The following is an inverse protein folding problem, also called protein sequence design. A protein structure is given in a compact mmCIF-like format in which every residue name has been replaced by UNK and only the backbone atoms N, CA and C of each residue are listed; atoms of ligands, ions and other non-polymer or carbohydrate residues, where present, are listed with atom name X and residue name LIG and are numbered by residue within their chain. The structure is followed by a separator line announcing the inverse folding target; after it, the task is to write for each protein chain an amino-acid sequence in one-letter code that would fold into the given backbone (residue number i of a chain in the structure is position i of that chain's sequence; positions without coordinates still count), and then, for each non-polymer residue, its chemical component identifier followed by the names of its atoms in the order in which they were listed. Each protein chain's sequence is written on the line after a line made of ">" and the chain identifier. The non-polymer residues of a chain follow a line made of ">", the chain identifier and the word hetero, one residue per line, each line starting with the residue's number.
data_IF_530703934473
#
_entry.id   IF_530703934473
#
_cell.length_a   1.000
_cell.length_b   1.000
_cell.length_c   1.000
_cell.angle_alpha   90.00
_cell.angle_beta   90.00
_cell.angle_gamma   90.00
#
_symmetry.space_group_name_H-M   'P 1'
#
loop_
_entity.id
_entity.type
_entity.pdbx_description
1 polymer ?
#
# COMPACT_ATOMS: atom_id res chain seq x y z
N UNK A 1 -6.33 12.33 27.13
CA UNK A 1 -4.96 12.34 27.17
C UNK A 1 -4.07 10.85 27.87
N UNK A 2 -4.36 10.26 27.14
CA UNK A 2 -3.26 8.99 27.58
C UNK A 2 -2.70 9.44 27.26
N UNK A 3 -1.01 10.23 27.29
CA UNK A 3 -0.10 9.46 26.81
C UNK A 3 0.63 8.09 26.44
N UNK A 4 1.00 7.54 25.46
CA UNK A 4 1.23 6.18 25.31
C UNK A 4 2.62 6.02 25.79
N UNK A 5 2.53 5.60 27.34
CA UNK A 5 3.63 5.57 28.10
C UNK A 5 4.10 4.11 27.58
N UNK A 6 5.03 3.92 26.60
CA UNK A 6 5.86 2.98 26.96
C UNK A 6 6.72 2.50 27.39
N UNK A 7 6.92 1.56 28.54
CA UNK A 7 7.69 1.46 29.64
C UNK A 7 9.45 2.01 28.94
N UNK A 8 10.11 2.19 29.79
CA UNK A 8 11.74 2.57 29.07
C UNK A 8 11.94 0.98 28.90
N UNK A 9 11.50 -0.51 29.50
CA UNK A 9 11.58 -1.60 28.77
C UNK A 9 11.48 -1.83 27.59
N UNK A 10 9.90 -2.12 27.07
CA UNK A 10 9.86 -1.81 26.04
C UNK A 10 10.69 -1.29 24.88
N UNK A 11 10.97 0.36 24.90
CA UNK A 11 11.67 0.91 24.63
C UNK A 11 13.06 0.51 23.92
N UNK A 12 14.08 0.02 25.18
CA UNK A 12 15.42 -0.88 25.12
C UNK A 12 15.24 -1.69 24.34
N UNK A 13 14.02 -3.20 24.43
CA UNK A 13 14.06 -3.98 23.99
C UNK A 13 13.75 -3.58 22.02
N UNK A 14 13.09 -2.62 21.60
CA UNK A 14 12.76 -2.46 20.74
C UNK A 14 14.32 -1.85 19.73
N UNK A 15 15.12 -0.85 20.50
CA UNK A 15 16.25 -0.51 20.23
C UNK A 15 17.38 -1.93 19.62
N UNK A 16 17.25 -2.67 20.73
CA UNK A 16 18.54 -3.82 20.57
C UNK A 16 17.37 -5.30 19.70
N UNK A 17 16.26 -4.86 19.38
CA UNK A 17 15.77 -5.83 18.36
C UNK A 17 16.11 -5.19 16.57
N UNK A 18 16.00 -3.54 16.57
CA UNK A 18 16.27 -2.92 15.30
C UNK A 18 17.67 -3.37 15.46
N UNK A 19 18.68 -2.55 16.36
CA UNK A 19 19.94 -2.82 16.10
C UNK A 19 20.66 -4.54 15.51
N UNK A 20 19.74 -5.61 16.32
CA UNK A 20 19.96 -6.49 15.72
C UNK A 20 19.69 -7.41 14.47
N UNK A 21 18.63 -6.20 13.31
CA UNK A 21 18.41 -6.36 12.20
C UNK A 21 19.00 -6.32 11.09
N UNK A 22 19.10 -6.75 9.97
CA UNK A 22 19.23 -6.28 8.71
C UNK A 22 19.37 -4.98 8.27
N UNK A 23 18.68 -3.90 8.85
CA UNK A 23 18.29 -2.67 8.61
C UNK A 23 19.52 -2.09 9.13
N UNK A 24 20.66 -2.77 9.92
CA UNK A 24 22.02 -1.96 10.28
C UNK A 24 23.05 -2.28 9.55
N UNK A 25 22.67 -3.05 9.00
CA UNK A 25 23.22 -3.36 7.53
C UNK A 25 23.76 -2.79 6.30
N UNK A 26 22.11 -2.57 5.88
CA UNK A 26 21.58 -1.29 4.94
C UNK A 26 22.71 -0.24 5.05
N UNK A 27 22.77 -0.21 6.15
CA UNK A 27 24.05 1.70 6.46
C UNK A 27 24.95 1.34 5.43
N UNK A 28 25.77 0.06 4.86
CA UNK A 28 27.47 0.01 4.84
C UNK A 28 26.75 -0.98 3.39
N UNK A 29 25.94 -1.63 3.40
CA UNK A 29 25.96 -2.84 2.35
C UNK A 29 24.05 -2.64 2.17
N UNK A 30 24.05 -2.14 1.92
CA UNK A 30 22.66 -2.13 1.16
C UNK A 30 22.16 -3.53 0.60
N UNK A 31 22.50 -3.89 -0.59
CA UNK A 31 22.36 -5.17 -1.39
C UNK A 31 22.56 -6.45 -0.49
N UNK A 32 23.31 -6.80 0.54
CA UNK A 32 23.60 -7.59 1.40
C UNK A 32 22.50 -7.54 2.26
N UNK A 33 21.94 -6.55 2.72
CA UNK A 33 20.64 -6.54 4.28
C UNK A 33 19.65 -7.13 3.25
N UNK A 34 19.47 -6.59 2.16
CA UNK A 34 18.29 -7.24 1.01
C UNK A 34 18.26 -8.56 0.64
N UNK A 35 19.36 -9.21 0.85
CA UNK A 35 19.53 -10.59 0.72
C UNK A 35 19.13 -11.28 1.57
N UNK A 36 19.91 -10.46 3.03
CA UNK A 36 19.47 -11.45 4.37
C UNK A 36 17.78 -10.96 4.61
N UNK A 37 17.83 -10.21 4.20
CA UNK A 37 15.97 -9.91 4.39
C UNK A 37 15.26 -10.88 3.29
N UNK A 38 15.23 -11.12 2.34
CA UNK A 38 14.78 -12.00 1.36
C UNK A 38 14.68 -13.34 2.21
N UNK A 39 15.61 -13.93 2.83
CA UNK A 39 15.77 -14.91 3.57
C UNK A 39 14.65 -14.95 5.02
N UNK A 40 14.14 -14.31 5.16
CA UNK A 40 12.81 -13.69 6.19
C UNK A 40 11.63 -14.09 5.99
N UNK A 41 11.25 -14.10 4.67
CA UNK A 41 9.75 -14.57 3.87
C UNK A 41 9.22 -15.22 4.56
N UNK A 42 9.75 -16.36 5.00
CA UNK A 42 8.75 -17.62 5.25
C UNK A 42 8.73 -17.46 7.25
N UNK A 43 9.26 -16.31 7.26
CA UNK A 43 8.59 -16.25 8.90
C UNK A 43 7.33 -14.78 9.16
N UNK A 44 7.01 -15.07 10.09
CA UNK A 44 5.97 -13.91 10.89
C UNK A 44 7.03 -12.57 11.16
N UNK A 45 6.85 -11.59 11.32
CA UNK A 45 7.17 -10.12 11.70
C UNK A 45 7.37 -10.11 13.20
N UNK A 46 6.22 -11.01 13.86
CA UNK A 46 6.33 -11.06 15.49
C UNK A 46 7.02 -12.02 15.76
N UNK A 47 7.19 -13.52 15.06
CA UNK A 47 8.34 -14.39 15.60
C UNK A 47 9.60 -14.17 15.16
N UNK A 48 10.25 -13.66 13.80
CA UNK A 48 11.67 -12.49 14.21
C UNK A 48 11.96 -11.67 15.14
N UNK A 49 10.67 -10.53 15.38
CA UNK A 49 10.96 -9.68 16.32
C UNK A 49 11.16 -9.92 18.20
N UNK A 50 10.45 -10.90 18.66
CA UNK A 50 10.58 -11.77 19.69
C UNK A 50 11.92 -12.57 19.38
N UNK A 51 12.64 -13.15 18.57
CA UNK A 51 13.53 -14.10 18.35
C UNK A 51 15.01 -13.39 18.79
N UNK A 52 14.65 -11.99 18.15
CA UNK A 52 15.85 -10.92 18.46
C UNK A 52 15.28 -9.89 19.97
N UNK A 53 14.57 -10.52 21.10
CA UNK A 53 14.48 -10.17 22.05
C UNK A 53 13.35 -8.78 22.14
N UNK A 54 12.53 -8.72 21.34
CA UNK A 54 11.46 -7.24 21.47
C UNK A 54 10.16 -8.50 21.69
N UNK A 55 9.38 -7.67 22.58
CA UNK A 55 8.05 -7.49 23.51
C UNK A 55 6.72 -7.88 22.80
N UNK A 56 5.96 -8.70 23.30
CA UNK A 56 4.42 -8.31 22.64
C UNK A 56 3.95 -7.19 22.72
N UNK A 57 4.13 -6.19 23.55
CA UNK A 57 3.33 -5.17 23.93
C UNK A 57 3.97 -4.39 22.47
N UNK A 58 5.26 -4.08 23.09
CA UNK A 58 5.77 -3.57 21.58
C UNK A 58 5.37 -3.69 20.45
N UNK A 59 5.03 -5.30 19.79
CA UNK A 59 4.68 -5.32 18.72
C UNK A 59 2.74 -5.57 18.76
N UNK A 60 2.08 -5.31 19.76
CA UNK A 60 0.63 -4.40 19.70
C UNK A 60 0.27 -3.22 19.78
N UNK A 61 1.25 -2.37 20.00
CA UNK A 61 1.46 -0.57 19.96
C UNK A 61 2.28 0.01 19.34
N UNK A 62 2.55 -0.17 18.51
CA UNK A 62 3.75 0.20 17.84
C UNK A 62 3.41 -0.26 16.27
N UNK A 63 4.26 -1.73 16.32
CA UNK A 63 4.38 -2.59 15.04
C UNK A 63 3.00 -3.11 14.30
N UNK A 64 1.78 -3.50 15.23
CA UNK A 64 0.79 -4.10 14.80
C UNK A 64 -0.38 -2.90 14.01
N UNK A 65 -0.01 -1.03 14.49
CA UNK A 65 -0.63 -0.29 13.69
C UNK A 65 0.36 0.14 12.66
N UNK A 66 1.46 -0.07 12.66
CA UNK A 66 2.40 0.20 11.12
C UNK A 66 2.27 -0.75 10.06
N UNK A 67 1.89 -2.45 10.48
CA UNK A 67 1.99 -3.00 9.49
C UNK A 67 0.76 -3.34 9.30
N UNK A 68 -0.51 -2.60 9.71
CA UNK A 68 -2.21 -2.47 9.39
C UNK A 68 -1.74 -1.63 8.03
N UNK A 69 -1.03 -0.48 8.46
CA UNK A 69 -1.32 0.55 7.26
C UNK A 69 -0.23 0.21 6.17
N UNK A 70 1.13 -0.81 6.22
CA UNK A 70 1.54 -1.17 5.17
C UNK A 70 1.03 -2.44 4.49
N UNK A 71 0.16 -3.54 5.03
CA UNK A 71 -0.27 -4.26 4.32
C UNK A 71 -1.74 -4.70 4.84
N UNK A 72 -2.47 -4.07 6.07
CA UNK A 72 -3.33 -4.65 5.93
C UNK A 72 -4.02 -5.36 6.95
N UNK A 73 -2.49 -6.06 7.64
CA UNK A 73 -2.48 -6.98 8.58
C UNK A 73 -1.62 -6.91 9.99
N UNK A 74 -1.84 -7.45 10.42
CA UNK A 74 -1.00 -8.15 11.95
C UNK A 74 0.57 -8.16 11.72
N UNK A 75 1.13 -8.24 13.01
CA UNK A 75 2.45 -8.53 12.49
C UNK A 75 2.49 -10.56 12.78
N UNK A 76 1.75 -10.78 13.10
CA UNK A 76 1.58 -12.59 13.18
C UNK A 76 1.06 -13.26 11.86
N UNK A 77 0.47 -12.46 10.77
CA UNK A 77 0.50 -12.90 9.74
C UNK A 77 1.45 -12.34 8.71
N UNK A 78 1.80 -10.68 8.90
CA UNK A 78 3.06 -10.14 7.85
C UNK A 78 4.21 -10.61 7.83
N UNK A 79 4.86 -11.25 6.22
CA UNK A 79 6.04 -11.86 6.60
C UNK A 79 7.00 -10.63 6.96
N UNK A 80 8.54 -11.08 7.83
CA UNK A 80 8.96 -10.16 8.22
C UNK A 80 9.83 -9.35 6.92
N UNK A 81 10.36 -10.05 6.36
CA UNK A 81 10.62 -9.72 4.65
C UNK A 81 10.30 -8.15 4.50
N UNK A 82 8.87 -7.92 4.27
CA UNK A 82 7.76 -7.03 3.67
C UNK A 82 7.85 -6.06 4.87
N UNK A 83 8.19 -5.97 6.42
CA UNK A 83 8.23 -5.17 7.24
C UNK A 83 9.57 -4.91 7.42
N UNK A 84 10.53 -5.50 7.12
CA UNK A 84 12.33 -4.88 6.88
C UNK A 84 12.80 -4.49 5.51
N UNK A 85 12.10 -4.65 4.64
CA UNK A 85 12.35 -4.08 3.23
C UNK A 85 12.19 -2.69 3.59
N UNK A 86 10.87 -2.08 4.11
CA UNK A 86 10.48 -0.85 4.47
C UNK A 86 11.64 -0.10 5.05
N UNK A 87 11.81 -0.88 6.79
CA UNK A 87 12.38 -0.56 7.37
C UNK A 87 14.39 0.04 6.80
N UNK A 88 14.20 -1.08 5.95
CA UNK A 88 15.63 -0.62 5.53
C UNK A 88 15.48 0.67 4.51
N UNK A 89 14.52 0.91 3.59
CA UNK A 89 14.56 2.22 2.63
C UNK A 89 14.27 3.42 4.09
N UNK A 90 13.47 2.95 5.27
CA UNK A 90 13.74 4.48 5.79
C UNK A 90 15.06 4.39 6.67
N UNK A 91 15.62 3.47 7.23
CA UNK A 91 17.31 3.86 7.61
C UNK A 91 17.98 4.02 6.63
N UNK A 92 18.26 4.03 5.74
CA UNK A 92 19.31 4.35 4.39
C UNK A 92 19.44 5.31 4.08
N UNK A 93 17.88 6.32 3.90
CA UNK A 93 17.15 7.25 3.23
C UNK A 93 16.65 8.48 3.89
N UNK A 94 17.42 9.19 4.54
CA UNK A 94 16.88 10.26 5.40
C UNK A 94 15.41 10.99 5.22
N UNK A 95 15.80 11.44 3.81
CA UNK A 95 14.07 11.56 3.31
C UNK A 95 12.97 11.02 3.21
N UNK A 96 13.47 9.56 3.29
CA UNK A 96 12.24 8.31 2.62
C UNK A 96 10.96 8.60 4.09
N UNK A 97 11.56 9.05 5.47
CA UNK A 97 10.42 8.89 6.40
C UNK A 97 9.55 9.82 5.96
N UNK A 98 9.76 11.08 5.25
CA UNK A 98 8.82 11.99 5.30
C UNK A 98 7.22 11.32 4.31
N UNK A 99 6.33 11.53 5.00
CA UNK A 99 5.15 11.16 4.25
C UNK A 99 4.48 12.24 3.28
N UNK A 100 4.32 12.45 2.20
CA UNK A 100 3.41 13.27 1.58
C UNK A 100 2.35 12.52 1.06
N UNK A 101 1.30 13.58 1.50
CA UNK A 101 -0.39 13.24 0.60
C UNK A 101 -0.03 14.13 -0.69
N UNK A 102 -0.96 13.69 -1.76
CA UNK A 102 -1.22 14.00 -2.89
C UNK A 102 -2.50 15.04 -2.24
N UNK A 103 -2.08 16.34 -3.59
CA UNK A 103 -2.77 17.56 -2.74
C UNK A 103 -4.26 17.54 -3.20
N UNK A 104 -4.73 16.64 -3.63
CA UNK A 104 -6.37 16.37 -4.17
C UNK A 104 -6.37 14.69 -4.57
N UNK A 105 -7.29 14.74 -5.52
CA UNK A 105 -7.93 13.55 -6.28
C UNK A 105 -6.70 12.32 -6.69
N UNK A 106 -6.49 11.25 -6.22
CA UNK A 106 -5.16 10.82 -7.54
C UNK A 106 -5.89 11.24 -8.91
N UNK A 107 -7.33 10.56 -9.18
CA UNK A 107 -7.91 11.18 -10.76
C UNK A 107 -7.16 12.25 -11.40
N UNK A 108 -7.11 13.27 -10.73
CA UNK A 108 -6.28 15.09 -10.79
C UNK A 108 -4.78 15.28 -10.77
N UNK A 109 -4.62 14.64 -10.13
CA UNK A 109 -2.59 14.83 -9.41
C UNK A 109 -2.25 14.01 -10.01
N UNK A 110 -2.63 12.92 -10.47
CA UNK A 110 -1.68 11.52 -10.72
C UNK A 110 -2.31 11.05 -11.76
N UNK A 111 -2.66 10.31 -11.85
CA UNK A 111 -3.50 9.48 -13.47
C UNK A 111 -3.80 10.62 -14.03
N UNK A 112 -4.26 11.61 -14.19
CA UNK A 112 -4.68 12.72 -15.10
C UNK A 112 -3.47 12.99 -15.96
N UNK A 113 -2.28 13.79 -15.50
CA UNK A 113 -1.23 13.90 -16.14
C UNK A 113 -0.34 12.87 -16.93
N UNK A 114 -0.67 11.81 -15.85
CA UNK A 114 0.06 10.13 -16.71
C UNK A 114 -0.65 9.78 -18.05
N UNK A 115 -1.93 9.92 -17.95
CA UNK A 115 -3.09 9.53 -19.21
C UNK A 115 -2.72 10.96 -20.41
N UNK A 116 -2.48 12.29 -19.75
CA UNK A 116 -2.57 13.42 -20.72
C UNK A 116 -0.80 13.07 -21.43
N UNK A 117 0.08 12.73 -20.92
CA UNK A 117 1.51 12.37 -21.43
C UNK A 117 1.54 11.38 -22.28
N UNK A 118 0.67 10.10 -22.13
CA UNK A 118 0.34 8.98 -22.93
C UNK A 118 -0.57 9.71 -24.63
N UNK A 119 -1.09 10.15 -23.95
CA UNK A 119 -2.42 10.77 -25.09
C UNK A 119 -1.73 11.56 -26.21
N UNK A 120 -1.15 12.48 -25.84
CA UNK A 120 -0.21 13.75 -26.07
C UNK A 120 1.02 12.99 -26.90
N UNK A 121 1.84 11.48 -26.76
CA UNK A 121 2.74 10.72 -27.13
C UNK A 121 2.26 9.97 -28.80
N UNK A 122 -0.14 9.52 -28.53
CA UNK A 122 -0.04 8.82 -29.85
C UNK A 122 -0.67 7.48 -28.75
N UNK A 123 -0.74 7.56 -27.51
CA UNK A 123 -1.29 6.25 -26.71
C UNK A 123 -2.32 6.31 -26.85
N UNK A 124 -3.59 5.53 -26.45
CA UNK A 124 -4.92 5.24 -26.75
C UNK A 124 -5.15 4.59 -25.40
N UNK A 125 -6.49 5.20 -24.49
CA UNK A 125 -7.07 4.87 -23.60
C UNK A 125 -8.42 4.02 -24.18
N UNK A 126 -9.28 2.96 -23.85
CA UNK A 126 -10.56 2.68 -24.20
C UNK A 126 -10.77 2.03 -22.70
N UNK A 127 -11.55 3.04 -22.04
CA UNK A 127 -12.33 2.47 -20.95
C UNK A 127 -13.61 2.18 -21.10
N UNK A 128 -14.06 1.09 -20.46
CA UNK A 128 -15.11 0.33 -20.10
C UNK A 128 -14.94 -1.27 -21.42
N UNK A 129 -13.89 -1.27 -21.78
CA UNK A 129 -13.72 -2.67 -22.52
C UNK A 129 -12.55 -3.43 -21.43
N UNK A 130 -13.68 -4.74 -21.11
CA UNK A 130 -13.39 -5.38 -19.81
C UNK A 130 -12.77 -6.63 -21.02
N UNK A 131 -10.97 -7.04 -21.06
CA UNK A 131 -10.51 -8.32 -21.42
C UNK A 131 -11.23 -9.63 -21.19
N UNK A 132 -11.70 -10.34 -21.95
CA UNK A 132 -12.33 -11.26 -21.80
C UNK A 132 -11.70 -12.74 -21.78
N UNK A 133 -10.65 -12.47 -22.40
CA UNK A 133 -9.85 -13.99 -23.29
C UNK A 133 -8.32 -13.25 -23.61
N UNK A 134 -7.31 -14.18 -23.37
CA UNK A 134 -6.08 -14.05 -24.15
C UNK A 134 -6.52 -15.29 -25.11
N UNK A 135 -6.25 -14.52 -26.89
CA UNK A 135 -6.14 -15.50 -27.43
C UNK A 135 -4.29 -15.65 -27.60
N UNK A 136 -4.33 -17.19 -27.38
CA UNK A 136 -2.73 -17.96 -27.85
C UNK A 136 -3.10 -18.99 -28.48
N UNK A 137 -1.64 -18.85 -29.38
CA UNK A 137 -1.19 -20.72 -29.97
C UNK A 137 0.05 -20.76 -28.83
N UNK A 138 0.23 -22.57 -29.21
CA UNK A 138 0.69 -23.07 -28.64
C UNK A 138 1.58 -23.64 -29.81
N UNK A 139 3.13 -23.82 -29.91
CA UNK A 139 4.22 -24.56 -30.85
C UNK A 139 4.12 -25.62 -30.76
N UNK A 140 4.59 -26.17 -31.57
CA UNK A 140 5.02 -28.07 -31.35
C UNK A 140 6.15 -28.23 -30.02
N UNK A 141 7.07 -26.68 -30.11
CA UNK A 141 8.27 -27.12 -29.26
C UNK A 141 7.49 -26.21 -27.85
N UNK A 142 5.97 -25.92 -27.74
CA UNK A 142 5.63 -26.04 -26.10
C UNK A 142 5.60 -24.63 -26.14
N UNK A 143 6.24 -23.50 -26.70
CA UNK A 143 6.29 -21.62 -26.57
C UNK A 143 4.82 -21.65 -26.87
N UNK A 144 4.61 -20.35 -26.29
CA UNK A 144 3.13 -19.97 -25.99
C UNK A 144 3.22 -18.44 -26.65
N UNK A 145 2.52 -18.05 -27.94
CA UNK A 145 2.37 -17.06 -28.74
C UNK A 145 1.13 -16.49 -28.51
N UNK A 146 0.94 -15.43 -28.22
CA UNK A 146 -0.15 -14.58 -27.75
C UNK A 146 -0.59 -13.81 -29.17
N UNK A 147 -1.59 -14.36 -29.86
CA UNK A 147 -2.64 -13.68 -30.75
C UNK A 147 -3.31 -12.96 -30.83
N UNK A 148 -3.62 -12.00 -29.21
CA UNK A 148 -4.44 -11.52 -29.68
C UNK A 148 -5.76 -11.31 -28.37
N UNK A 149 -6.03 -10.44 -27.82
CA UNK A 149 -6.63 -9.78 -26.53
C UNK A 149 -8.42 -9.65 -27.02
N UNK A 150 -9.48 -10.96 -26.61
CA UNK A 150 -10.69 -11.16 -26.84
C UNK A 150 -11.22 -9.72 -25.49
N UNK A 151 -11.78 -8.76 -25.84
CA UNK A 151 -12.26 -7.68 -25.44
C UNK A 151 -13.84 -7.20 -25.80
N UNK A 152 -14.59 -6.64 -24.74
CA UNK A 152 -16.10 -6.82 -24.95
C UNK A 152 -16.55 -5.36 -23.89
N UNK A 153 -17.56 -4.59 -24.61
CA UNK A 153 -18.06 -3.00 -23.70
C UNK A 153 -19.58 -3.61 -24.24
N UNK A 154 -20.40 -3.99 -23.27
CA UNK A 154 -21.78 -4.12 -23.63
C UNK A 154 -22.04 -4.79 -24.71
N UNK A 155 -22.44 -4.80 -25.81
CA UNK A 155 -22.70 -5.66 -26.42
C UNK A 155 -21.75 -5.97 -27.55
N UNK A 156 -20.61 -4.88 -27.66
CA UNK A 156 -19.95 -5.15 -28.98
C UNK A 156 -18.62 -6.19 -28.50
N UNK A 157 -18.17 -6.45 -29.20
CA UNK A 157 -16.90 -7.24 -29.11
C UNK A 157 -15.71 -7.13 -30.35
N UNK A 158 -14.68 -7.34 -29.59
CA UNK A 158 -13.22 -6.85 -30.90
C UNK A 158 -12.13 -7.62 -29.95
N UNK A 159 -11.20 -8.37 -31.35
CA UNK A 159 -10.06 -8.67 -30.77
C UNK A 159 -9.33 -7.60 -30.88
N UNK A 160 -8.24 -7.38 -30.00
CA UNK A 160 -7.49 -6.33 -29.95
C UNK A 160 -5.97 -7.10 -30.25
N UNK A 161 -5.08 -7.03 -31.49
CA UNK A 161 -3.77 -7.26 -31.79
C UNK A 161 -2.84 -6.42 -31.64
N UNK A 162 -1.45 -7.00 -31.40
CA UNK A 162 -0.22 -5.90 -30.99
C UNK A 162 0.48 -6.55 -31.19
N UNK A 163 1.96 -5.97 -31.03
CA UNK A 163 3.01 -6.55 -30.87
C UNK A 163 3.61 -7.05 -29.91
N UNK A 164 2.96 -6.72 -28.88
CA UNK A 164 3.45 -6.95 -27.64
C UNK A 164 2.26 -7.44 -26.75
N UNK A 165 1.97 -7.87 -25.12
CA UNK A 165 0.99 -7.52 -24.91
C UNK A 165 1.56 -7.80 -22.69
N UNK A 166 0.33 -6.82 -22.27
CA UNK A 166 1.01 -6.88 -21.11
C UNK A 166 -0.54 -6.78 -20.09
N UNK A 167 -0.71 -7.68 -19.27
CA UNK A 167 -2.03 -7.67 -18.07
C UNK A 167 -1.67 -7.12 -17.36
N UNK A 168 -1.97 -6.21 -16.85
CA UNK A 168 -1.55 -5.20 -15.54
C UNK A 168 -3.22 -5.45 -14.60
N UNK A 169 -3.08 -6.09 -14.44
CA UNK A 169 -4.79 -6.68 -13.45
C UNK A 169 -4.21 -6.98 -12.47
N UNK A 170 -5.32 -6.59 -11.02
CA UNK A 170 -4.92 -7.39 -9.63
C UNK A 170 -5.14 -8.46 -9.49
N UNK A 171 -5.04 -9.33 -8.77
CA UNK A 171 -4.97 -10.50 -8.17
C UNK A 171 -5.95 -11.36 -8.85
N UNK A 172 -6.81 -11.16 -8.33
CA UNK A 172 -8.29 -11.96 -8.64
C UNK A 172 -9.12 -11.46 -10.05
N UNK A 173 -8.18 -10.26 -10.93
CA UNK A 173 -8.18 -10.01 -12.20
C UNK A 173 -7.40 -11.30 -13.19
N UNK A 174 -6.15 -11.31 -12.47
CA UNK A 174 -5.09 -11.78 -13.52
C UNK A 174 -5.48 -13.31 -13.38
N UNK A 175 -6.02 -13.82 -12.40
CA UNK A 175 -6.34 -15.53 -12.05
C UNK A 175 -7.30 -15.46 -12.94
N UNK A 176 -8.54 -14.92 -12.87
CA UNK A 176 -9.48 -15.27 -13.96
C UNK A 176 -9.59 -14.86 -15.60
N UNK A 177 -8.44 -13.85 -15.93
CA UNK A 177 -7.87 -14.39 -17.11
C UNK A 177 -6.75 -15.08 -17.82
N UNK A 178 -5.92 -15.65 -16.85
CA UNK A 178 -5.09 -16.69 -16.93
C UNK A 178 -5.80 -18.14 -17.33
N UNK A 179 -5.05 -18.24 -19.09
CA UNK A 179 -5.68 -20.05 -19.77
C UNK A 179 -5.26 -20.92 -18.30
N UNK A 180 -6.19 -21.95 -18.10
CA UNK A 180 -6.12 -22.89 -17.24
C UNK A 180 -4.90 -23.81 -17.22
N UNK A 181 -4.54 -23.68 -18.53
CA UNK A 181 -3.51 -24.64 -19.44
C UNK A 181 -1.87 -24.16 -19.25
N UNK A 182 -1.87 -22.58 -18.84
CA UNK A 182 -0.85 -22.17 -18.59
C UNK A 182 0.19 -22.79 -16.89
N UNK A 183 -1.97 -22.94 -16.15
CA UNK A 183 -0.80 -23.49 -14.26
C UNK A 183 0.22 -24.56 -14.66
N UNK A 184 0.01 -25.25 -15.76
CA UNK A 184 1.51 -26.42 -15.84
C UNK A 184 2.36 -26.28 -15.69
N UNK A 185 2.81 -24.27 -16.08
CA UNK A 185 4.37 -23.65 -15.85
C UNK A 185 3.93 -22.67 -13.96
N UNK A 186 5.00 -23.93 -13.23
CA UNK A 186 5.62 -22.96 -11.84
C UNK A 186 5.04 -21.39 -11.94
N UNK A 187 5.44 -20.74 -12.97
CA UNK A 187 5.44 -19.54 -13.29
C UNK A 187 4.22 -18.75 -13.19
N UNK A 188 3.27 -19.62 -13.70
CA UNK A 188 1.71 -19.27 -13.54
C UNK A 188 0.69 -19.99 -12.56
N UNK A 189 1.17 -20.74 -11.86
CA UNK A 189 0.46 -21.48 -11.19
C UNK A 189 0.71 -20.82 -10.14
N UNK A 190 2.26 -20.09 -9.29
CA UNK A 190 2.29 -19.28 -8.35
C UNK A 190 1.28 -18.04 -8.35
N UNK A 191 0.74 -17.71 -9.25
CA UNK A 191 0.16 -16.43 -9.00
C UNK A 191 -1.15 -17.04 -8.26
N UNK A 192 -1.80 -18.38 -8.03
CA UNK A 192 -3.10 -18.58 -7.60
C UNK A 192 -2.52 -18.58 -6.06
N UNK A 193 -1.50 -18.84 -5.00
CA UNK A 193 -1.14 -18.85 -4.26
C UNK A 193 -1.15 -17.12 -3.74
N UNK A 194 -1.68 -16.56 -4.49
CA UNK A 194 -1.78 -15.03 -3.89
C UNK A 194 -3.01 -14.62 -3.30
N UNK A 195 -3.47 -14.35 -2.45
CA UNK A 195 -4.61 -14.34 -1.76
C UNK A 195 -4.80 -12.36 -1.67
N UNK A 196 -5.57 -11.85 -2.09
CA UNK A 196 -6.07 -10.36 -1.73
C UNK A 196 -6.43 -10.52 -0.27
N UNK A 197 -5.63 -9.26 0.36
CA UNK A 197 -6.29 -8.97 2.17
C UNK A 197 -8.11 -7.90 1.86
N UNK A 198 -8.91 -8.31 2.24
CA UNK A 198 -9.93 -7.23 2.51
C UNK A 198 -9.72 -6.42 2.97
N UNK A 199 -10.00 -5.03 2.30
CA UNK A 199 -10.11 -3.47 2.71
C UNK A 199 -10.96 -2.98 3.02
N UNK A 200 -11.15 -2.11 3.90
CA UNK A 200 -12.32 -0.70 3.84
C UNK A 200 -11.71 -0.07 4.24
N UNK A 201 -12.50 1.06 3.52
CA UNK A 201 -12.10 2.82 3.64
C UNK A 201 -13.52 3.50 3.97
N UNK A 202 -13.18 4.11 5.12
CA UNK A 202 -14.39 4.78 5.63
C UNK A 202 -14.13 6.56 5.37
N UNK A 203 -15.19 7.13 5.15
CA UNK A 203 -15.16 8.71 4.81
C UNK A 203 -15.86 9.47 6.23
N UNK A 204 -15.57 10.15 6.57
CA UNK A 204 -16.25 10.83 7.79
C UNK A 204 -15.95 12.32 8.17
N UNK A 205 -17.10 13.27 7.29
CA UNK A 205 -17.33 14.60 7.48
C UNK A 205 -17.89 14.61 8.59
N UNK A 206 -16.91 15.78 9.43
CA UNK A 206 -17.51 16.49 10.60
C UNK A 206 -17.73 18.20 10.52
N UNK A 207 -18.51 18.52 11.72
CA UNK A 207 -19.08 20.33 11.69
C UNK A 207 -17.74 21.08 12.58
N UNK A 208 -16.76 20.47 12.55
CA UNK A 208 -15.40 20.90 13.12
C UNK A 208 -13.88 20.51 12.77
N UNK A 209 -12.91 20.87 13.29
CA UNK A 209 -11.84 20.11 13.16
C UNK A 209 -11.29 19.26 14.29
N UNK A 210 -11.59 18.10 13.93
CA UNK A 210 -11.69 17.01 14.99
C UNK A 210 -10.10 16.17 15.21
N UNK A 211 -9.11 17.16 14.46
CA UNK A 211 -7.69 16.70 14.16
C UNK A 211 -6.99 18.23 15.35
N UNK A 212 -7.76 18.90 15.42
CA UNK A 212 -7.49 19.85 16.32
C UNK A 212 -7.37 19.63 17.93
N UNK A 213 -6.49 19.10 18.69
CA UNK A 213 -6.41 18.18 19.76
C UNK A 213 -6.50 19.60 20.99
N UNK A 214 -5.73 20.04 20.70
CA UNK A 214 -5.14 21.41 21.77
C UNK A 214 -6.12 22.27 22.40
N UNK A 215 -7.20 22.97 21.57
CA UNK A 215 -7.96 23.67 21.39
C UNK A 215 -9.17 23.85 20.74
N UNK A 216 -10.14 24.11 21.71
CA UNK A 216 -11.85 23.53 21.69
C UNK A 216 -12.48 24.64 21.08
N UNK A 217 -11.87 25.45 20.57
CA UNK A 217 -12.59 27.02 20.13
C UNK A 217 -12.02 27.22 18.54
N UNK A 218 -10.55 26.73 18.62
CA UNK A 218 -9.96 26.44 17.28
C UNK A 218 -10.76 25.20 16.83
N UNK A 219 -11.03 24.00 17.60
CA UNK A 219 -11.63 22.86 16.64
C UNK A 219 -13.20 23.35 16.29
N UNK A 220 -13.71 23.99 17.01
CA UNK A 220 -15.44 24.08 16.48
C UNK A 220 -15.58 25.36 15.07
N UNK A 221 -14.67 26.52 15.38
CA UNK A 221 -14.42 27.75 14.37
C UNK A 221 -14.43 26.87 12.97
N UNK A 222 -15.07 27.39 12.24
CA UNK A 222 -15.08 26.86 10.29
C UNK A 222 -14.24 27.78 9.25
N UNK A 223 -13.86 28.90 9.94
CA UNK A 223 -13.22 30.35 9.12
C UNK A 223 -12.15 29.90 8.64
N UNK A 224 -10.94 29.01 9.24
CA UNK A 224 -9.89 28.41 8.93
C UNK A 224 -9.64 27.12 9.00
N UNK A 225 -9.34 26.18 8.02
CA UNK A 225 -8.42 24.95 8.75
C UNK A 225 -7.49 24.92 10.06
N UNK A 226 -7.68 24.07 10.90
CA UNK A 226 -6.65 23.80 11.87
C UNK A 226 -6.70 22.38 12.19
N UNK A 227 -5.71 21.46 13.04
CA UNK A 227 -5.67 20.24 13.24
C UNK A 227 -4.29 19.68 12.50
N UNK A 228 -4.02 18.45 12.73
CA UNK A 228 -3.12 17.58 12.39
C UNK A 228 -2.95 17.30 10.52
N UNK A 229 -2.26 18.14 10.11
CA UNK A 229 -1.88 17.91 8.25
C UNK A 229 -0.60 16.65 8.62
N UNK A 230 -1.33 15.98 8.56
CA UNK A 230 -0.11 14.06 8.83
C UNK A 230 -1.06 13.12 8.71
N UNK A 231 -0.33 12.38 8.06
CA UNK A 231 -0.96 10.69 8.46
C UNK A 231 -0.49 10.15 9.94
N UNK A 232 -2.24 9.51 10.20
CA UNK A 232 -2.21 9.54 11.85
C UNK A 232 -1.93 7.86 11.64
N UNK A 233 -1.65 7.46 12.80
CA UNK A 233 -1.53 6.19 13.43
C UNK A 233 -2.39 5.87 14.99
N UNK A 234 -3.29 4.99 15.00
CA UNK A 234 -3.68 4.37 16.23
C UNK A 234 -3.48 3.09 16.57
N UNK A 235 -3.21 2.47 17.67
CA UNK A 235 -3.23 1.28 18.62
C UNK A 235 -4.52 1.22 19.02
N UNK A 236 -5.44 2.04 19.47
CA UNK A 236 -6.10 2.09 19.91
C UNK A 236 -7.74 2.13 19.36
N UNK A 237 -7.93 2.15 18.00
CA UNK A 237 -9.09 1.88 17.50
C UNK A 237 -8.75 0.85 16.11
N UNK A 238 -9.92 0.78 15.79
CA UNK A 238 -10.20 -1.03 14.57
C UNK A 238 -9.61 0.10 13.30
N UNK A 239 -9.51 1.23 12.71
CA UNK A 239 -8.88 2.06 11.72
C UNK A 239 -7.34 2.61 12.56
N UNK A 240 -6.33 1.62 11.64
CA UNK A 240 -5.08 1.78 11.98
C UNK A 240 -4.53 3.00 11.73
N UNK A 241 -4.37 3.65 10.27
CA UNK A 241 -4.08 4.95 10.15
C UNK A 241 -5.37 5.73 8.70
N UNK A 242 -4.96 6.82 8.94
CA UNK A 242 -6.12 7.97 9.03
C UNK A 242 -5.77 9.35 8.67
N UNK A 243 -6.40 9.75 7.73
CA UNK A 243 -5.70 11.31 7.74
C UNK A 243 -7.20 12.50 7.62
N UNK A 244 -6.55 13.34 8.06
CA UNK A 244 -7.72 14.79 7.75
C UNK A 244 -7.55 15.14 6.43
N UNK A 245 -7.95 14.63 5.15
CA UNK A 245 -7.95 15.54 4.20
C UNK A 245 -8.49 16.51 3.64
N UNK A 246 -9.28 17.08 4.55
CA UNK A 246 -9.78 18.88 4.32
C UNK A 246 -8.40 19.61 4.68
N UNK A 247 -7.01 18.80 5.21
CA UNK A 247 -5.60 19.39 6.04
C UNK A 247 -4.81 19.31 4.65
N UNK A 248 -4.94 17.59 5.00
CA UNK A 248 -3.55 16.97 4.19
C UNK A 248 -3.56 17.02 2.29
N UNK A 249 -4.74 17.24 2.09
CA UNK A 249 -5.16 16.88 0.46
C UNK A 249 -6.30 17.92 -0.06
N UNK A 250 -6.36 19.07 0.47
CA UNK A 250 -7.14 20.40 0.65
C UNK A 250 -7.54 20.85 -0.74
N UNK A 251 -6.98 20.64 -1.60
CA UNK A 251 -7.60 21.35 -3.32
C UNK A 251 -8.66 20.61 -3.47
N UNK A 252 -9.05 19.54 -3.68
CA UNK A 252 -10.68 18.96 -3.63
C UNK A 252 -11.62 18.71 -2.37
N UNK A 253 -10.76 18.68 -1.29
CA UNK A 253 -11.52 17.91 -0.02
C UNK A 253 -11.63 18.81 1.03
N UNK A 254 -11.25 20.10 0.98
CA UNK A 254 -11.26 21.42 2.09
C UNK A 254 -12.70 21.84 1.51
N UNK A 255 -13.70 22.43 2.12
CA UNK A 255 -15.04 22.57 1.65
C UNK A 255 -15.08 24.14 2.72
N UNK A 256 -15.33 24.64 2.37
CA UNK A 256 -15.71 25.89 3.37
C UNK A 256 -16.55 26.12 3.64
N UNK A 257 -16.61 26.14 5.52
CA UNK A 257 -18.02 26.19 6.24
C UNK A 257 -18.17 24.46 6.65
N UNK A 258 -16.92 23.36 6.43
CA UNK A 258 -17.16 22.33 6.63
C UNK A 258 -15.50 22.30 7.63
N UNK A 259 -15.80 21.24 8.75
CA UNK A 259 -14.67 20.86 9.36
C UNK A 259 -13.77 19.64 8.43
N UNK A 260 -13.75 18.87 9.48
CA UNK A 260 -12.58 17.76 8.49
C UNK A 260 -12.92 16.57 7.99
N UNK A 261 -12.50 15.92 7.08
CA UNK A 261 -12.96 14.89 5.98
C UNK A 261 -12.08 13.83 7.03
N UNK A 262 -12.12 12.90 7.75
CA UNK A 262 -11.63 11.87 8.06
C UNK A 262 -11.55 10.50 7.16
N UNK A 263 -9.96 10.08 6.45
CA UNK A 263 -10.19 8.55 6.11
C UNK A 263 -8.88 8.10 6.27
#
# INVERSE_FOLDING_TARGET
>A
MHRCKYDPYDKARNAVALALSPVVRALIDPDGALRDIRDLDSISFSDWFLSKGGTRMSIQRMWDPVAYALGFIDCDNISARCMLTIFSLFGTKTEASLLRMLKGSPDVYLSGPIRKYIEDKGGRFHLRWGCRQILYDRSPDGEILVTGLATSKATDKKVVKADAYVVACDVPGIKRLLPSQWRESKFFDNIYELVGVPVVTVQLRYNGWVTELQDLERSRQLRQASGLDNLLYTPDADFSCFADLALTSPEDYYIEGQGSLLQ
#
